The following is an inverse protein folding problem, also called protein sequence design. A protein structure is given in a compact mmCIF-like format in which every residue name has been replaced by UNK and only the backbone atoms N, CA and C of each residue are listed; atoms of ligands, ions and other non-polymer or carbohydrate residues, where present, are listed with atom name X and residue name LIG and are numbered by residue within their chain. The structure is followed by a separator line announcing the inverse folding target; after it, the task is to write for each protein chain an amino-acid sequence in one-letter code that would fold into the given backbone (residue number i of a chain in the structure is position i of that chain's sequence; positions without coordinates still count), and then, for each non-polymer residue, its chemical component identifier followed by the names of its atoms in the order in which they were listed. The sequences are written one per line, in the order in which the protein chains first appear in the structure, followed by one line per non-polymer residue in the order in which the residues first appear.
data_IF_161932152505
#
_entry.id   IF_161932152505
#
_cell.length_a   1.000
_cell.length_b   1.000
_cell.length_c   1.000
_cell.angle_alpha   90.00
_cell.angle_beta   90.00
_cell.angle_gamma   90.00
#
_symmetry.space_group_name_H-M   'P 1'
#
loop_
_entity.id
_entity.type
_entity.pdbx_description
1 polymer ?
#
# COMPACT_ATOMS: atom_id res chain seq x y z
N UNK A 1 -12.80 9.65 49.95
CA UNK A 1 -12.69 8.74 48.54
C UNK A 1 -11.60 8.57 48.22
N UNK A 2 -11.02 7.14 47.67
CA UNK A 2 -9.87 6.49 47.46
C UNK A 2 -9.03 7.28 46.38
N UNK A 3 -8.00 7.82 46.31
CA UNK A 3 -6.88 8.42 44.96
C UNK A 3 -7.13 7.37 43.83
N UNK A 4 -7.08 6.11 44.73
CA UNK A 4 -6.46 4.89 43.65
C UNK A 4 -7.87 4.77 42.74
N UNK A 5 -9.02 4.74 42.76
CA UNK A 5 -10.18 4.17 41.93
C UNK A 5 -10.51 5.20 40.84
N UNK A 6 -10.16 7.03 40.98
CA UNK A 6 -10.75 7.58 40.44
C UNK A 6 -9.34 7.78 39.11
N UNK A 7 -8.22 7.13 39.84
CA UNK A 7 -7.10 6.84 38.55
C UNK A 7 -7.58 6.02 37.31
N UNK A 8 -7.80 4.78 38.25
CA UNK A 8 -8.63 3.83 37.49
C UNK A 8 -9.22 4.00 36.51
N UNK A 9 -10.43 4.60 37.24
CA UNK A 9 -11.55 4.95 36.25
C UNK A 9 -11.09 5.96 34.85
N UNK A 10 -10.16 7.00 34.84
CA UNK A 10 -9.72 7.92 34.20
C UNK A 10 -9.40 7.34 32.77
N UNK A 11 -8.23 6.55 33.59
CA UNK A 11 -7.71 5.58 32.48
C UNK A 11 -8.36 4.79 31.57
N UNK A 12 -9.44 3.71 31.65
CA UNK A 12 -10.41 3.11 31.35
C UNK A 12 -11.19 3.75 30.08
N UNK A 13 -11.29 5.11 30.74
CA UNK A 13 -12.47 5.98 29.65
C UNK A 13 -11.36 6.70 28.52
N UNK A 14 -10.32 6.58 29.02
CA UNK A 14 -9.17 7.15 28.01
C UNK A 14 -9.07 5.97 26.77
N UNK A 15 -8.87 4.99 27.49
CA UNK A 15 -8.47 3.69 26.66
C UNK A 15 -10.18 3.89 25.64
N UNK A 16 -11.24 3.33 26.01
CA UNK A 16 -12.61 3.33 25.48
C UNK A 16 -12.76 4.60 24.63
N UNK A 17 -12.37 5.96 24.67
CA UNK A 17 -12.13 6.51 23.81
C UNK A 17 -11.49 6.79 22.69
N UNK A 18 -10.12 6.57 23.18
CA UNK A 18 -9.05 6.05 22.24
C UNK A 18 -9.53 4.80 21.00
N UNK A 19 -10.15 3.90 21.67
CA UNK A 19 -10.51 2.24 20.86
C UNK A 19 -11.86 2.69 20.00
N UNK A 20 -12.49 4.03 20.67
CA UNK A 20 -13.84 4.75 19.35
C UNK A 20 -13.05 5.37 18.45
N UNK A 21 -12.17 6.33 18.87
CA UNK A 21 -11.91 7.00 17.87
C UNK A 21 -11.02 6.39 16.51
N UNK A 22 -10.35 5.02 17.19
CA UNK A 22 -9.88 4.62 15.86
C UNK A 22 -10.64 3.64 15.13
N UNK A 23 -11.56 2.80 15.92
CA UNK A 23 -12.63 2.14 15.19
C UNK A 23 -13.44 3.53 13.83
N UNK A 24 -13.72 4.77 14.58
CA UNK A 24 -14.34 5.53 13.47
C UNK A 24 -13.01 5.99 12.31
N UNK A 25 -12.38 6.51 12.82
CA UNK A 25 -11.50 6.42 11.55
C UNK A 25 -11.12 5.03 10.74
N UNK A 26 -11.42 3.79 10.66
CA UNK A 26 -11.39 2.94 10.08
C UNK A 26 -12.31 2.74 9.21
N UNK A 27 -13.78 2.97 10.32
CA UNK A 27 -14.94 2.75 9.68
C UNK A 27 -15.36 3.91 8.41
N UNK A 28 -14.54 4.98 8.60
CA UNK A 28 -14.21 6.16 8.02
C UNK A 28 -13.72 6.05 6.23
N UNK A 29 -12.14 5.43 6.91
CA UNK A 29 -11.66 4.88 5.88
C UNK A 29 -12.43 3.94 4.78
N UNK A 30 -13.03 2.50 5.10
CA UNK A 30 -13.82 1.30 4.38
C UNK A 30 -14.46 2.07 4.20
N UNK A 31 -15.51 3.21 4.22
CA UNK A 31 -16.55 3.86 3.77
C UNK A 31 -15.93 4.90 2.83
N UNK A 32 -14.94 5.48 2.62
CA UNK A 32 -14.31 6.16 1.86
C UNK A 32 -14.84 6.21 -0.13
N UNK A 33 -14.57 7.04 -0.43
CA UNK A 33 -14.82 7.08 -1.99
C UNK A 33 -13.79 6.05 -2.92
N UNK A 34 -14.01 5.64 -3.65
CA UNK A 34 -13.02 5.12 -4.07
C UNK A 34 -12.98 5.75 -5.80
N UNK A 35 -11.99 5.60 -6.60
CA UNK A 35 -11.25 6.23 -7.58
C UNK A 35 -10.80 5.46 -8.56
N UNK A 36 -11.36 5.06 -9.99
CA UNK A 36 -10.38 4.19 -10.84
C UNK A 36 -9.25 4.93 -11.13
N UNK A 37 -7.76 4.24 -11.96
CA UNK A 37 -6.89 5.16 -12.51
C UNK A 37 -7.62 6.38 -13.98
N UNK A 38 -8.59 6.07 -14.88
CA UNK A 38 -9.02 7.09 -15.23
C UNK A 38 -9.13 8.22 -14.75
N UNK A 39 -9.74 8.00 -13.24
CA UNK A 39 -10.26 9.53 -12.78
C UNK A 39 -9.28 9.91 -12.00
N UNK A 40 -8.15 9.44 -11.49
CA UNK A 40 -7.30 9.98 -10.89
C UNK A 40 -6.10 10.49 -11.80
N UNK A 41 -6.47 10.05 -13.15
CA UNK A 41 -5.37 11.06 -14.29
C UNK A 41 -6.06 11.88 -14.92
N UNK A 42 -7.39 11.92 -14.67
CA UNK A 42 -8.35 13.49 -15.20
C UNK A 42 -8.10 14.46 -14.62
N UNK A 43 -8.21 15.67 -15.62
CA UNK A 43 -7.69 17.13 -14.90
C UNK A 43 -9.64 17.79 -15.06
N UNK A 44 -9.56 18.39 -13.76
CA UNK A 44 -9.10 18.20 -12.51
C UNK A 44 -8.89 16.72 -12.20
N UNK A 45 -8.05 16.28 -11.32
CA UNK A 45 -8.10 15.26 -10.24
C UNK A 45 -8.81 15.34 -9.25
N UNK A 46 -9.66 14.19 -8.80
CA UNK A 46 -10.33 14.01 -7.14
C UNK A 46 -9.25 13.92 -6.40
N UNK A 47 -8.11 13.63 -6.89
CA UNK A 47 -7.05 13.17 -5.65
C UNK A 47 -6.68 14.60 -5.34
N UNK A 48 -6.53 14.70 -4.28
CA UNK A 48 -5.84 16.35 -3.67
C UNK A 48 -4.19 16.08 -3.61
N UNK A 49 -3.64 17.16 -4.13
CA UNK A 49 -2.06 17.04 -3.44
C UNK A 49 -1.69 17.43 -2.38
N UNK A 50 -2.11 16.45 -1.06
CA UNK A 50 -1.71 16.87 0.43
C UNK A 50 -1.62 15.21 0.39
N UNK A 51 -1.49 15.60 2.32
CA UNK A 51 -1.33 14.70 3.24
C UNK A 51 -2.38 13.73 3.12
N UNK A 52 -2.38 12.34 3.35
CA UNK A 52 -3.19 11.55 3.97
C UNK A 52 -2.64 10.16 3.27
N UNK A 53 -3.94 8.80 3.70
CA UNK A 53 -3.65 7.52 3.42
C UNK A 53 -4.77 7.34 2.63
N UNK A 54 -3.96 6.26 1.81
CA UNK A 54 -4.43 5.55 0.85
C UNK A 54 -4.98 4.78 0.55
N UNK A 55 -6.25 3.15 0.44
CA UNK A 55 -6.25 2.35 0.33
C UNK A 55 -6.50 1.62 -1.08
N UNK A 56 -5.95 0.27 -1.48
CA UNK A 56 -6.08 -0.31 -2.95
C UNK A 56 -6.90 -1.20 -2.46
N UNK A 57 -7.87 -1.17 -3.36
CA UNK A 57 -9.01 -2.53 -3.82
C UNK A 57 -8.72 -3.12 -4.84
N UNK A 58 -8.90 -4.57 -4.76
CA UNK A 58 -9.19 -4.96 -5.85
C UNK A 58 -10.65 -5.65 -6.08
N UNK A 59 -11.02 -6.05 -7.98
CA UNK A 59 -11.93 -7.21 -8.12
C UNK A 59 -11.65 -8.39 -8.24
N UNK A 60 -9.80 -8.55 -8.73
CA UNK A 60 -9.16 -9.58 -9.30
C UNK A 60 -8.36 -9.74 -8.17
N UNK A 61 -8.19 -10.91 -7.15
CA UNK A 61 -7.46 -11.16 -6.78
C UNK A 61 -6.08 -11.78 -6.85
N UNK A 62 -4.65 -10.60 -6.80
CA UNK A 62 -3.84 -11.35 -7.31
C UNK A 62 -3.07 -12.32 -6.59
N UNK A 63 -3.01 -14.02 -7.33
CA UNK A 63 -2.74 -15.09 -7.16
C UNK A 63 -3.51 -15.69 -6.04
N UNK A 64 -3.05 -16.58 -5.21
CA UNK A 64 -3.70 -17.38 -4.39
C UNK A 64 -3.98 -16.67 -3.08
N UNK A 65 -4.33 -15.92 -2.71
CA UNK A 65 -4.38 -15.33 -0.99
C UNK A 65 -5.93 -15.42 -0.26
N UNK A 66 -5.62 -16.08 0.32
CA UNK A 66 -6.51 -15.73 1.42
C UNK A 66 -7.79 -14.41 1.52
N UNK A 67 -8.43 -14.13 1.23
CA UNK A 67 -9.33 -12.74 1.52
C UNK A 67 -10.57 -12.92 2.16
N UNK A 68 -10.63 -14.16 3.07
CA UNK A 68 -11.94 -14.51 4.02
C UNK A 68 -11.97 -13.32 5.26
N UNK A 69 -10.86 -12.54 5.51
CA UNK A 69 -11.12 -11.48 6.78
C UNK A 69 -10.68 -10.24 5.96
N UNK A 70 -10.67 -9.90 4.79
CA UNK A 70 -10.26 -8.70 4.26
C UNK A 70 -11.59 -8.17 3.94
N UNK A 71 -11.59 -6.77 4.11
CA UNK A 71 -12.64 -5.89 3.97
C UNK A 71 -12.93 -6.33 2.68
N UNK A 72 -14.66 -6.31 2.54
CA UNK A 72 -15.07 -6.09 0.75
C UNK A 72 -15.89 -5.43 1.01
N UNK A 73 -16.60 -4.60 -0.12
CA UNK A 73 -17.35 -3.76 -0.54
C UNK A 73 -17.42 -3.62 -2.24
N UNK A 74 -19.03 -3.76 -2.93
CA UNK A 74 -19.20 -3.67 -3.78
C UNK A 74 -18.87 -4.50 -5.19
N UNK A 75 -18.47 -5.78 -4.57
CA UNK A 75 -17.19 -6.56 -5.50
C UNK A 75 -15.81 -6.40 -5.40
N UNK A 76 -15.77 -5.63 -4.26
CA UNK A 76 -14.39 -5.32 -4.13
C UNK A 76 -13.33 -5.63 -2.74
N UNK A 77 -12.08 -6.04 -2.78
CA UNK A 77 -11.61 -6.65 -1.92
C UNK A 77 -10.06 -5.49 -1.46
N UNK A 78 -10.16 -5.42 0.03
CA UNK A 78 -9.36 -3.89 0.74
C UNK A 78 -7.78 -5.11 0.35
N UNK A 79 -6.94 -4.78 -0.11
CA UNK A 79 -5.66 -5.63 -0.03
C UNK A 79 -4.46 -5.15 0.49
N UNK A 80 -4.14 -3.65 0.45
CA UNK A 80 -3.31 -2.98 0.76
C UNK A 80 -3.67 -1.03 1.30
N UNK A 81 -2.83 -0.86 1.87
CA UNK A 81 -3.28 0.76 2.46
C UNK A 81 -1.12 0.87 2.51
N UNK A 82 -1.33 2.35 2.67
CA UNK A 82 -0.55 3.32 2.73
C UNK A 82 -0.40 4.50 2.63
N UNK A 83 0.82 5.23 3.23
CA UNK A 83 0.85 6.68 3.66
C UNK A 83 1.18 7.44 2.95
N UNK A 84 1.25 9.05 2.47
CA UNK A 84 1.86 9.64 1.87
C UNK A 84 2.05 11.20 2.47
N UNK A 85 2.87 11.72 2.97
CA UNK A 85 4.33 11.16 3.12
C UNK A 85 4.14 10.22 4.27
N UNK A 86 5.62 9.60 4.48
CA UNK A 86 5.55 8.31 4.81
C UNK A 86 6.15 9.52 6.93
N UNK A 87 6.73 8.33 7.82
CA UNK A 87 6.77 9.18 9.26
C UNK A 87 8.22 10.40 8.41
N UNK A 88 8.04 10.94 9.87
CA UNK A 88 9.58 11.67 9.65
C UNK A 88 10.66 10.50 9.81
N UNK A 89 12.02 11.24 9.71
CA UNK A 89 12.78 10.70 9.76
C UNK A 89 13.76 10.44 11.11
N UNK A 90 14.64 9.35 11.47
CA UNK A 90 14.51 9.19 12.77
C UNK A 90 15.44 10.84 13.41
N UNK A 91 15.82 11.64 12.54
CA UNK A 91 16.33 13.46 13.05
C UNK A 91 14.86 14.09 13.23
N UNK A 92 13.49 13.43 13.09
CA UNK A 92 12.70 14.64 13.33
C UNK A 92 12.22 15.01 11.79
N UNK A 93 13.59 15.33 10.72
CA UNK A 93 12.85 15.57 9.27
C UNK A 93 12.15 15.48 8.54
N UNK A 94 11.15 16.13 7.96
CA UNK A 94 10.10 15.64 7.36
C UNK A 94 10.31 14.91 6.06
N UNK A 95 9.80 13.93 5.64
CA UNK A 95 10.17 13.22 4.57
C UNK A 95 9.73 14.33 3.44
N UNK A 96 10.77 14.62 2.28
CA UNK A 96 10.17 15.50 1.57
C UNK A 96 9.30 14.57 0.15
N UNK A 97 7.94 16.08 0.42
CA UNK A 97 6.68 15.53 0.21
C UNK A 97 6.36 15.10 -1.31
N UNK A 98 6.22 13.99 -1.06
CA UNK A 98 5.40 12.86 -1.81
C UNK A 98 3.98 13.18 -1.19
N UNK A 99 2.91 14.08 -2.33
CA UNK A 99 1.70 13.88 -1.59
C UNK A 99 1.04 12.80 -2.00
N UNK A 100 -0.51 12.57 -1.99
CA UNK A 100 -1.37 11.52 -2.40
C UNK A 100 -1.40 11.57 -3.64
N UNK A 101 -1.33 12.70 -4.42
CA UNK A 101 -1.50 12.76 -5.74
C UNK A 101 -0.61 12.01 -6.65
N UNK A 102 0.73 12.68 -6.28
CA UNK A 102 1.99 11.70 -6.79
C UNK A 102 2.17 10.52 -5.87
N UNK A 103 2.00 9.94 -5.27
CA UNK A 103 2.43 8.47 -4.90
C UNK A 103 1.43 7.62 -5.16
N UNK A 104 -0.24 7.77 -5.45
CA UNK A 104 -1.11 7.15 -6.29
C UNK A 104 -0.74 6.99 -7.20
N UNK A 105 -0.60 8.31 -8.43
CA UNK A 105 0.31 8.14 -9.69
C UNK A 105 0.91 7.87 -9.73
N UNK A 106 2.05 7.10 -9.23
CA UNK A 106 3.08 6.76 -9.09
C UNK A 106 2.93 4.85 -9.09
N UNK A 107 2.22 4.92 -8.31
CA UNK A 107 1.85 3.25 -7.91
C UNK A 107 1.10 2.80 -9.13
N UNK A 108 0.34 3.51 -10.11
CA UNK A 108 -0.23 3.37 -11.21
C UNK A 108 0.75 3.46 -12.34
N UNK A 109 1.92 3.70 -12.38
CA UNK A 109 2.56 3.66 -13.40
C UNK A 109 3.29 5.29 -13.66
N UNK A 110 2.76 6.36 -13.27
CA UNK A 110 3.29 7.91 -13.74
C UNK A 110 4.66 7.86 -13.54
N UNK A 111 5.43 8.09 -14.74
CA UNK A 111 6.72 8.54 -14.63
C UNK A 111 7.15 7.31 -14.73
N UNK A 112 8.71 7.62 -14.29
CA UNK A 112 9.80 6.42 -13.89
C UNK A 112 9.56 5.00 -12.77
N UNK A 113 7.65 5.37 -12.99
CA UNK A 113 7.39 4.01 -11.35
C UNK A 113 7.81 2.79 -11.84
N UNK A 114 8.58 1.47 -11.02
CA UNK A 114 8.86 0.71 -10.85
C UNK A 114 8.87 -0.49 -9.46
N UNK A 115 8.81 -1.45 -9.64
CA UNK A 115 9.03 -2.17 -8.77
C UNK A 115 10.20 -1.77 -7.66
N UNK A 116 10.99 -1.15 -8.28
CA UNK A 116 12.02 -0.42 -6.98
C UNK A 116 11.41 0.42 -6.46
N UNK A 117 10.84 1.28 -7.23
CA UNK A 117 10.26 2.52 -6.12
C UNK A 117 8.64 2.47 -5.42
N UNK A 118 7.55 0.94 -5.76
CA UNK A 118 6.66 0.41 -5.15
C UNK A 118 7.11 -0.66 -4.59
N UNK A 119 6.51 -0.95 -3.49
CA UNK A 119 6.55 -1.92 -2.66
C UNK A 119 5.19 -2.27 -3.33
N UNK A 120 3.93 -2.05 -3.56
CA UNK A 120 3.15 -2.56 -4.17
C UNK A 120 3.20 -3.11 -5.34
N UNK A 121 3.57 -2.25 -6.16
CA UNK A 121 3.70 -2.47 -7.69
C UNK A 121 4.76 -4.14 -7.68
N UNK A 122 5.91 -4.13 -6.66
CA UNK A 122 6.95 -5.08 -6.16
C UNK A 122 5.70 -6.40 -6.30
N UNK A 123 5.16 -6.43 -5.11
CA UNK A 123 4.56 -7.33 -4.33
C UNK A 123 3.43 -7.73 -5.96
N UNK A 124 2.47 -7.03 -6.15
CA UNK A 124 1.54 -7.68 -7.55
C UNK A 124 2.09 -7.93 -8.69
N UNK A 125 3.80 -7.52 -9.14
CA UNK A 125 4.48 -8.31 -10.16
C UNK A 125 4.82 -9.58 -9.86
N UNK A 126 5.16 -9.75 -8.59
CA UNK A 126 5.75 -11.19 -8.17
C UNK A 126 4.91 -12.04 -8.17
N UNK A 127 3.75 -11.73 -7.91
CA UNK A 127 2.54 -12.82 -7.95
C UNK A 127 1.91 -13.05 -9.10
N UNK A 128 1.80 -11.92 -9.90
CA UNK A 128 1.06 -12.31 -11.39
C UNK A 128 1.87 -12.39 -12.25
N UNK A 129 3.65 -12.53 -12.08
CA UNK A 129 4.40 -12.14 -12.82
C UNK A 129 4.30 -13.56 -13.92
N UNK A 130 4.49 -14.69 -13.35
CA UNK A 130 4.05 -16.12 -14.28
C UNK A 130 3.00 -15.99 -15.27
N UNK A 131 1.62 -15.09 -14.13
CA UNK A 131 0.48 -14.95 -15.20
C UNK A 131 0.60 -14.08 -16.78
N UNK A 132 1.17 -12.95 -16.53
CA UNK A 132 1.65 -12.39 -17.16
C UNK A 132 2.70 -12.29 -18.02
N UNK A 133 3.44 -13.18 -18.11
CA UNK A 133 4.48 -13.62 -18.59
C UNK A 133 5.76 -12.48 -18.30
N UNK A 134 6.01 -11.74 -17.17
CA UNK A 134 7.46 -11.17 -16.94
C UNK A 134 7.93 -11.64 -15.28
N UNK A 135 9.35 -11.11 -15.40
CA UNK A 135 9.39 -11.53 -14.09
C UNK A 135 10.77 -10.33 -13.51
N UNK A 136 11.35 -10.13 -12.43
CA UNK A 136 11.95 -9.06 -11.85
C UNK A 136 13.43 -9.32 -12.41
N UNK A 137 13.84 -8.31 -12.58
CA UNK A 137 15.04 -7.96 -13.32
C UNK A 137 15.77 -6.97 -12.83
N UNK A 138 16.58 -7.37 -12.72
CA UNK A 138 18.22 -5.81 -12.22
C UNK A 138 18.37 -5.20 -13.86
N UNK A 139 18.69 -3.25 -13.25
CA UNK A 139 18.73 -2.88 -14.19
C UNK A 139 19.91 -2.02 -13.93
N UNK A 140 20.65 -1.33 -14.96
CA UNK A 140 21.97 -0.06 -14.77
C UNK A 140 22.70 -0.61 -13.60
N UNK A 141 23.36 -0.13 -12.68
CA UNK A 141 24.45 -0.78 -11.94
C UNK A 141 23.71 -1.99 -11.20
N UNK A 142 22.84 -2.66 -11.59
CA UNK A 142 22.71 -3.93 -10.65
C UNK A 142 21.74 -4.08 -9.79
N UNK A 143 21.87 -2.45 -9.26
CA UNK A 143 21.06 -2.40 -7.67
C UNK A 143 19.50 -2.25 -7.68
N UNK A 144 19.18 -1.92 -8.55
CA UNK A 144 17.94 -1.15 -8.81
C UNK A 144 16.63 -2.57 -9.98
N UNK A 145 15.64 -2.43 -9.28
CA UNK A 145 15.02 -3.89 -9.69
C UNK A 145 13.88 -3.47 -10.41
N UNK A 146 13.10 -3.90 -11.83
CA UNK A 146 12.19 -3.49 -12.49
C UNK A 146 11.59 -4.71 -13.44
N UNK A 147 10.90 -4.69 -13.12
CA UNK A 147 9.91 -5.52 -14.35
C UNK A 147 10.18 -6.07 -16.23
N UNK A 148 10.70 -4.65 -16.10
CA UNK A 148 11.16 -3.86 -17.46
C UNK A 148 10.08 -3.91 -18.37
N UNK A 149 9.74 -4.50 -19.51
CA UNK A 149 8.37 -4.39 -20.24
C UNK A 149 7.39 -4.63 -19.72
N UNK A 150 7.26 -5.44 -18.64
CA UNK A 150 6.15 -6.27 -17.95
C UNK A 150 6.05 -4.75 -16.97
N UNK A 151 6.60 -3.89 -16.63
CA UNK A 151 5.79 -2.73 -15.89
C UNK A 151 4.46 -1.95 -16.41
N UNK A 152 4.65 -1.83 -17.80
CA UNK A 152 3.26 -1.53 -18.51
C UNK A 152 2.51 -2.19 -18.80
N UNK A 153 2.79 -4.13 -18.65
CA UNK A 153 1.65 -4.98 -18.59
C UNK A 153 1.11 -4.91 -17.37
N UNK A 154 1.53 -4.79 -15.92
CA UNK A 154 1.24 -4.81 -14.94
C UNK A 154 0.68 -3.29 -14.54
N UNK A 155 1.24 -2.09 -15.00
CA UNK A 155 0.03 -1.01 -14.92
C UNK A 155 -1.12 -1.04 -15.55
N UNK A 156 -1.25 -1.63 -16.99
CA UNK A 156 -2.68 -2.31 -17.39
C UNK A 156 -3.52 -2.92 -16.89
N UNK A 157 -2.92 -3.77 -16.25
CA UNK A 157 -3.88 -5.04 -15.23
C UNK A 157 -4.12 -4.41 -13.85
N UNK A 158 -3.20 -3.55 -13.37
CA UNK A 158 -4.15 -2.61 -12.40
C UNK A 158 -4.89 -1.71 -12.92
N UNK A 159 -4.99 -1.03 -13.96
CA UNK A 159 -5.81 -0.36 -14.42
C UNK A 159 -7.21 -0.71 -14.77
N UNK A 160 -7.10 -2.17 -14.92
CA UNK A 160 -8.69 -2.68 -14.97
C UNK A 160 -9.12 -3.33 -13.63
N UNK A 161 -8.10 -3.61 -12.61
CA UNK A 161 -8.37 -4.54 -11.49
C UNK A 161 -8.18 -3.93 -10.34
N UNK A 162 -7.89 -2.63 -10.20
CA UNK A 162 -8.15 -1.90 -8.72
C UNK A 162 -8.75 -0.44 -8.85
N UNK A 163 -9.03 -0.50 -7.75
CA UNK A 163 -9.35 1.22 -7.04
C UNK A 163 -8.45 2.03 -6.08
N UNK A 164 -8.70 2.85 -5.47
CA UNK A 164 -8.00 3.91 -4.68
C UNK A 164 -9.27 4.74 -4.20
N UNK A 165 -9.06 4.25 -2.48
CA UNK A 165 -9.76 4.98 -1.33
C UNK A 165 -9.05 6.27 -0.80
N UNK A 166 -9.22 7.05 -0.41
CA UNK A 166 -8.27 8.31 0.46
C UNK A 166 -8.64 8.90 1.16
N UNK A 167 -8.28 9.22 2.32
CA UNK A 167 -8.68 9.88 3.43
C UNK A 167 -7.19 10.74 3.62
N UNK A 168 -7.79 12.63 3.73
CA UNK A 168 -6.42 13.20 3.97
C UNK A 168 -6.44 13.35 5.50
N UNK A 169 -5.53 13.23 5.92
CA UNK A 169 -4.52 13.16 7.29
C UNK A 169 -3.70 13.93 7.26
N UNK A 170 -2.91 14.92 8.64
CA UNK A 170 -1.86 15.68 8.33
C UNK A 170 -0.82 14.98 8.86
N UNK A 171 -1.02 13.76 9.53
CA UNK A 171 -0.04 12.87 10.11
C UNK A 171 -0.12 11.41 9.37
N UNK A 172 -0.61 11.04 8.28
CA UNK A 172 -1.43 9.78 7.25
C UNK A 172 -0.54 8.57 7.92
N UNK A 173 0.61 8.42 8.32
CA UNK A 173 1.74 7.21 8.99
C UNK A 173 0.89 6.60 10.73
N UNK A 174 0.31 7.51 10.85
CA UNK A 174 -0.80 7.46 12.24
C UNK A 174 -1.97 6.83 12.04
N UNK A 175 -2.02 7.28 11.10
CA UNK A 175 -3.57 6.78 10.06
C UNK A 175 -3.43 5.12 9.70
N UNK A 176 -2.48 5.12 8.75
CA UNK A 176 -1.66 3.69 8.18
C UNK A 176 -1.54 2.56 9.50
N UNK A 177 -0.85 2.95 10.13
CA UNK A 177 -0.46 2.13 11.51
C UNK A 177 -2.39 1.40 12.33
N UNK A 178 -3.18 2.49 12.34
CA UNK A 178 -4.16 2.25 12.66
C UNK A 178 -5.09 1.12 12.01
N UNK A 179 -4.81 1.19 10.83
CA UNK A 179 -5.57 0.61 9.88
C UNK A 179 -4.87 -1.22 9.42
N UNK A 180 -3.63 -1.24 9.68
CA UNK A 180 -2.24 -2.04 9.72
C UNK A 180 -3.01 -2.82 11.00
N UNK A 181 -3.46 -2.31 12.02
CA UNK A 181 -3.80 -3.32 13.14
C UNK A 181 -5.02 -3.57 13.20
N UNK A 182 -5.71 -2.42 12.32
CA UNK A 182 -7.27 -2.98 12.13
C UNK A 182 -7.99 -4.10 11.12
N UNK A 183 -7.01 -4.41 9.99
CA UNK A 183 -7.31 -4.61 8.55
C UNK A 183 -7.04 -6.12 8.56
N UNK A 184 -7.50 -6.87 7.71
CA UNK A 184 -6.64 -7.98 7.33
C UNK A 184 -6.14 -7.42 5.76
N UNK A 185 -5.19 -7.25 5.53
CA UNK A 185 -4.41 -6.69 4.71
C UNK A 185 -2.92 -7.27 3.65
N UNK A 186 -3.02 -8.26 3.40
CA UNK A 186 -2.10 -9.15 2.94
C UNK A 186 -0.99 -9.04 2.19
N UNK A 187 -1.60 -7.48 1.07
CA UNK A 187 -0.03 -6.89 0.28
C UNK A 187 0.79 -5.69 0.72
N UNK A 188 0.20 -5.89 2.57
CA UNK A 188 1.03 -5.01 3.23
C UNK A 188 2.36 -6.02 3.93
N UNK A 189 3.50 -5.99 4.15
CA UNK A 189 4.82 -6.66 4.90
C UNK A 189 4.89 -5.77 5.68
N UNK A 190 5.19 -4.75 6.00
CA UNK A 190 6.18 -3.63 7.23
C UNK A 190 5.16 -3.65 7.88
N UNK A 191 5.40 -3.65 9.29
CA UNK A 191 4.37 -3.73 10.64
C UNK A 191 2.85 -4.33 10.38
N UNK A 192 3.21 -5.89 9.12
CA UNK A 192 1.51 -6.44 9.45
C UNK A 192 2.50 -7.95 9.49
N UNK A 193 2.79 -8.50 10.90
CA UNK A 193 3.63 -9.31 11.10
C UNK A 193 2.43 -10.60 11.64
N UNK A 194 1.43 -10.09 11.61
CA UNK A 194 -0.10 -10.55 12.33
C UNK A 194 -0.87 -11.71 10.67
N UNK A 195 -0.54 -10.87 9.69
CA UNK A 195 -1.42 -11.13 8.53
C UNK A 195 -0.27 -12.38 8.37
N UNK A 196 -1.05 -13.79 7.77
CA UNK A 196 -1.08 -14.86 7.88
C UNK A 196 -0.06 -14.99 6.01
N UNK A 197 -0.34 -14.01 5.27
CA UNK A 197 0.41 -13.87 4.19
C UNK A 197 1.61 -12.98 3.88
N UNK A 198 1.71 -12.32 4.99
CA UNK A 198 2.66 -11.59 4.89
C UNK A 198 4.34 -11.90 4.78
N UNK A 199 4.30 -13.34 5.09
CA UNK A 199 5.79 -14.21 5.41
C UNK A 199 5.53 -15.07 4.00
N UNK A 200 4.49 -15.25 3.44
CA UNK A 200 4.35 -16.12 2.21
C UNK A 200 4.98 -15.05 0.80
N UNK A 201 4.30 -14.12 1.24
CA UNK A 201 4.88 -12.67 0.28
C UNK A 201 6.20 -12.06 0.72
N UNK A 202 6.84 -12.36 1.71
CA UNK A 202 8.30 -11.87 1.74
C UNK A 202 9.25 -12.73 0.87
N UNK A 203 8.86 -14.18 1.41
CA UNK A 203 9.48 -15.19 0.38
C UNK A 203 9.56 -15.21 -0.85
N UNK A 204 8.18 -14.97 -1.38
CA UNK A 204 8.28 -14.78 -3.02
C UNK A 204 8.97 -13.73 -3.42
N UNK A 205 9.25 -12.56 -2.66
CA UNK A 205 9.80 -11.47 -3.07
C UNK A 205 11.49 -11.45 -2.95
N UNK A 206 11.64 -12.24 -1.87
CA UNK A 206 13.29 -12.55 -2.17
C UNK A 206 13.61 -13.80 -2.99
N UNK A 207 12.69 -15.02 -3.27
CA UNK A 207 13.15 -15.29 -4.65
C UNK A 207 12.72 -15.01 -5.47
N UNK A 208 12.32 -13.85 -5.85
CA UNK A 208 12.24 -13.48 -7.25
C UNK A 208 13.01 -12.75 -7.66
N UNK A 209 13.67 -11.72 -6.22
CA UNK A 209 15.12 -11.12 -6.12
C UNK A 209 16.69 -12.03 -6.18
N UNK A 210 16.26 -12.85 -5.47
CA UNK A 210 17.07 -14.21 -5.80
C UNK A 210 17.31 -14.62 -7.75
N UNK A 211 15.85 -14.80 -8.15
CA UNK A 211 16.12 -15.39 -9.71
C UNK A 211 16.64 -13.93 -10.45
N UNK A 212 16.31 -12.93 -9.89
CA UNK A 212 17.05 -11.82 -11.14
C UNK A 212 18.33 -11.66 -10.79
N UNK A 213 18.60 -11.83 -9.76
CA UNK A 213 20.53 -11.69 -9.49
C UNK A 213 21.10 -13.20 -10.09
N UNK A 214 20.73 -14.09 -11.11
CA UNK A 214 20.78 -14.98 -11.49
C UNK A 214 21.07 -14.39 -13.01
N UNK A 215 20.22 -13.73 -13.46
CA UNK A 215 19.94 -12.84 -14.86
C UNK A 215 20.82 -12.23 -14.78
N UNK A 216 20.91 -11.40 -16.51
CA UNK A 216 21.88 -10.41 -17.12
C UNK A 216 21.19 -9.49 -16.70
N UNK A 217 22.02 -8.10 -16.39
CA UNK A 217 21.47 -7.22 -15.67
C UNK A 217 21.05 -6.45 -16.83
N UNK A 218 19.64 -5.46 -16.57
CA UNK A 218 19.73 -4.79 -17.66
C UNK A 218 20.34 -3.59 -18.05
N UNK A 219 20.38 -3.24 -19.57
CA UNK A 219 21.07 -1.84 -19.69
C UNK A 219 19.93 -0.63 -18.87
N UNK A 220 20.45 0.45 -18.66
CA UNK A 220 19.73 2.14 -17.73
C UNK A 220 18.97 2.21 -19.90
N UNK A 221 17.70 2.71 -19.43
CA UNK A 221 16.93 3.20 -20.53
C UNK A 221 17.53 4.19 -20.71
N UNK A 222 18.33 4.88 -21.61
CA UNK A 222 18.60 6.32 -22.30
C UNK A 222 17.26 6.81 -22.47
#
# INVERSE_FOLDING_TARGET
MNPRTAGITLSFMAESMSAKRSANAVASFSAAQRYTREEIFAEPSPVPAEAGAHGWWFRHIPGEIDVSGCEQRDGWTLLYVGASPGPPRADGTPQVAADLRKRIRYHFGAGNASADGSTLRKSLGVLLGDQLGFALRRIGSGKRQTFAGGEAVLTHWMAENTSVSLVLHPEPWYLEAKLLNALDLPLNIQDNEHNAFAPKLKKLRRDAAVKAGKMRVLAEWS
#
